data_IF_274349420968
#
_entry.id   IF_274349420968
#
_cell.length_a   1.000
_cell.length_b   1.000
_cell.length_c   1.000
_cell.angle_alpha   90.00
_cell.angle_beta   90.00
_cell.angle_gamma   90.00
#
_symmetry.space_group_name_H-M   'P 1'
#
loop_
_entity.id
_entity.type
_entity.pdbx_description
1 polymer ?
#
# COMPACT_ATOMS: atom_id res chain seq x y z
N UNK A 1 -2.70 -17.57 5.32
CA UNK A 1 -4.07 -19.24 4.97
C UNK A 1 -5.07 -18.87 3.88
N UNK A 2 -5.30 -19.83 3.20
CA UNK A 2 -6.67 -19.70 2.34
C UNK A 2 -8.00 -20.08 2.91
N UNK A 3 -9.38 -19.33 2.63
CA UNK A 3 -10.49 -20.04 3.02
C UNK A 3 -11.20 -20.74 2.66
N UNK A 4 -11.42 -21.99 3.29
CA UNK A 4 -11.31 -23.44 2.16
C UNK A 4 -13.27 -23.05 2.19
N UNK A 5 -13.73 -23.22 3.63
CA UNK A 5 -15.26 -23.47 3.99
C UNK A 5 -16.16 -21.67 4.41
N UNK A 6 -16.72 -20.83 4.52
CA UNK A 6 -17.98 -20.49 5.35
C UNK A 6 -18.99 -20.99 5.76
N UNK A 7 -18.68 -20.70 7.22
CA UNK A 7 -20.04 -21.33 7.91
C UNK A 7 -20.69 -20.21 8.99
N UNK A 8 -21.89 -20.70 9.77
CA UNK A 8 -22.42 -20.40 11.19
C UNK A 8 -21.12 -19.53 11.93
N UNK A 9 -20.82 -20.01 12.27
CA UNK A 9 -19.32 -20.03 13.65
C UNK A 9 -18.14 -19.64 13.04
N UNK A 10 -18.12 -19.10 12.03
CA UNK A 10 -17.06 -18.72 11.37
C UNK A 10 -16.45 -19.18 10.04
N UNK A 11 -15.01 -19.00 9.41
CA UNK A 11 -14.17 -19.62 8.14
C UNK A 11 -13.48 -21.15 8.59
N UNK A 12 -13.41 -21.73 7.99
CA UNK A 12 -12.36 -22.66 8.10
C UNK A 12 -11.12 -22.58 6.87
N UNK A 13 -10.27 -22.29 7.68
CA UNK A 13 -9.01 -21.82 6.63
C UNK A 13 -8.09 -23.45 6.64
N UNK A 14 -7.71 -23.50 5.29
CA UNK A 14 -6.42 -24.90 4.80
C UNK A 14 -5.23 -24.16 5.16
N UNK A 15 -4.66 -24.62 6.92
CA UNK A 15 -3.55 -24.90 6.95
C UNK A 15 -2.30 -26.27 6.67
N UNK A 16 -2.60 -26.70 5.96
CA UNK A 16 -2.27 -27.87 5.90
C UNK A 16 -2.43 -29.31 6.93
N UNK A 17 -3.22 -29.18 7.31
CA UNK A 17 -3.22 -30.32 8.06
C UNK A 17 -4.72 -31.27 7.96
N UNK A 18 -5.08 -31.98 8.60
CA UNK A 18 -6.51 -32.93 8.04
C UNK A 18 -7.58 -32.23 8.56
N UNK A 19 -7.35 -31.31 9.54
CA UNK A 19 -8.26 -30.53 10.34
C UNK A 19 -7.86 -29.08 10.38
N UNK A 20 -9.21 -28.71 9.73
CA UNK A 20 -9.02 -27.02 9.09
C UNK A 20 -9.25 -25.93 10.49
N UNK A 21 -8.37 -25.14 10.10
CA UNK A 21 -8.10 -24.07 11.39
C UNK A 21 -9.50 -23.00 11.56
N UNK A 22 -10.42 -22.96 12.74
CA UNK A 22 -11.41 -22.29 12.86
C UNK A 22 -10.95 -21.38 12.80
N UNK A 23 -11.65 -20.00 12.20
CA UNK A 23 -11.21 -18.52 12.56
C UNK A 23 -12.98 -18.13 12.83
N UNK A 24 -13.25 -17.77 14.30
CA UNK A 24 -14.35 -17.39 14.42
C UNK A 24 -14.57 -16.15 13.81
N UNK A 25 -16.04 -15.55 13.84
CA UNK A 25 -16.10 -14.11 13.44
C UNK A 25 -15.82 -13.23 14.02
N UNK A 26 -15.46 -13.57 15.79
CA UNK A 26 -15.53 -12.41 16.79
C UNK A 26 -14.15 -11.95 16.46
N UNK A 27 -13.38 -13.04 15.84
CA UNK A 27 -11.58 -12.57 15.44
C UNK A 27 -11.57 -12.42 13.67
N UNK A 28 -12.25 -12.38 13.05
CA UNK A 28 -12.54 -11.60 12.11
C UNK A 28 -11.95 -10.24 11.92
N UNK A 29 -11.28 -9.26 11.06
CA UNK A 29 -11.18 -7.94 11.17
C UNK A 29 -12.08 -7.23 9.91
N UNK A 30 -12.36 -8.13 8.99
CA UNK A 30 -12.96 -7.51 7.92
C UNK A 30 -14.29 -8.81 7.05
N UNK A 31 -15.23 -9.07 6.20
CA UNK A 31 -15.67 -10.15 6.05
C UNK A 31 -14.85 -10.79 4.77
N UNK A 32 -14.63 -12.21 4.91
CA UNK A 32 -13.83 -12.84 4.56
C UNK A 32 -14.78 -13.87 3.61
N UNK A 33 -14.32 -14.25 2.21
CA UNK A 33 -15.24 -15.32 1.01
C UNK A 33 -14.53 -16.19 0.98
N UNK A 34 -15.10 -17.82 0.55
CA UNK A 34 -14.47 -18.96 0.37
C UNK A 34 -13.35 -18.32 -0.81
N UNK A 35 -12.13 -19.10 -0.94
CA UNK A 35 -10.92 -18.52 -1.41
C UNK A 35 -10.48 -17.80 -1.83
N UNK A 36 -10.46 -17.22 -0.68
CA UNK A 36 -9.59 -15.90 -0.39
C UNK A 36 -8.62 -15.84 0.65
N UNK A 37 -7.47 -15.00 0.61
CA UNK A 37 -6.06 -15.37 1.56
C UNK A 37 -6.52 -14.73 2.46
N UNK A 38 -6.07 -14.76 3.80
CA UNK A 38 -6.32 -14.45 4.65
C UNK A 38 -4.84 -14.25 5.47
N UNK A 39 -3.99 -13.19 6.08
CA UNK A 39 -3.11 -13.37 7.25
C UNK A 39 -3.65 -13.71 8.58
N UNK A 40 -3.29 -14.38 9.45
CA UNK A 40 -3.99 -15.14 10.54
C UNK A 40 -2.99 -15.06 11.95
N UNK A 41 -3.22 -15.12 12.77
CA UNK A 41 -2.18 -15.91 14.00
C UNK A 41 -2.79 -16.76 14.42
N UNK A 42 -2.22 -17.66 15.05
CA UNK A 42 -2.87 -19.06 15.37
C UNK A 42 -2.76 -18.36 16.84
N UNK A 43 -3.90 -18.90 17.87
CA UNK A 43 -4.21 -19.34 19.16
C UNK A 43 -5.14 -20.01 20.10
N UNK A 44 -4.77 -20.52 21.00
CA UNK A 44 -5.18 -21.46 21.71
C UNK A 44 -6.57 -20.60 22.28
N UNK A 45 -7.77 -21.46 21.96
CA UNK A 45 -9.11 -21.12 22.73
C UNK A 45 -9.10 -21.41 23.99
N UNK A 46 -10.69 -21.10 24.76
CA UNK A 46 -10.97 -20.98 26.26
C UNK A 46 -11.12 -22.53 26.49
N UNK A 47 -11.47 -23.05 25.27
CA UNK A 47 -12.04 -24.61 25.26
C UNK A 47 -10.56 -25.33 25.00
N UNK A 48 -9.32 -25.17 25.02
CA UNK A 48 -8.24 -25.36 24.40
C UNK A 48 -7.66 -25.60 22.99
N UNK A 49 -8.80 -25.57 22.07
CA UNK A 49 -8.48 -25.64 20.97
C UNK A 49 -7.88 -24.75 20.41
N UNK A 50 -7.07 -25.48 19.11
CA UNK A 50 -6.35 -24.01 18.24
C UNK A 50 -7.43 -23.87 17.47
N UNK A 51 -7.29 -22.21 17.23
CA UNK A 51 -8.25 -21.38 16.53
C UNK A 51 -7.44 -20.07 16.16
N UNK A 52 -7.81 -19.28 14.79
CA UNK A 52 -7.24 -18.20 13.75
C UNK A 52 -7.71 -17.23 14.26
N UNK A 53 -6.93 -16.05 14.22
CA UNK A 53 -7.59 -14.75 14.43
C UNK A 53 -6.72 -13.62 13.12
N UNK A 54 -7.63 -12.36 12.57
CA UNK A 54 -6.75 -11.69 11.91
C UNK A 54 -6.43 -10.64 12.67
N UNK A 55 -6.79 -10.42 13.76
CA UNK A 55 -6.37 -9.41 14.99
C UNK A 55 -4.81 -10.15 14.51
N UNK A 56 -3.92 -9.90 14.33
CA UNK A 56 -2.47 -10.04 13.67
C UNK A 56 -1.24 -8.87 14.32
N UNK A 57 -2.01 -8.20 14.77
CA UNK A 57 -1.04 -6.84 15.31
C UNK A 57 -0.25 -7.11 16.32
N UNK A 58 -0.78 -7.66 17.74
CA UNK A 58 -0.13 -8.37 18.60
C UNK A 58 1.17 -9.16 18.56
N UNK A 59 0.79 -10.17 17.29
CA UNK A 59 1.67 -11.18 17.08
C UNK A 59 3.34 -10.89 16.11
N UNK A 60 2.96 -9.75 15.34
CA UNK A 60 3.96 -9.02 14.80
C UNK A 60 4.95 -8.32 15.25
N UNK A 61 6.07 -8.45 14.63
CA UNK A 61 7.66 -7.73 15.16
C UNK A 61 7.15 -6.05 15.19
N UNK A 62 7.82 -5.14 16.05
CA UNK A 62 7.73 -3.77 15.87
C UNK A 62 9.27 -3.50 15.84
N UNK A 63 9.90 -4.67 16.23
CA UNK A 63 11.54 -4.26 15.85
C UNK A 63 11.65 -4.67 14.19
N UNK A 64 12.46 -4.16 13.53
CA UNK A 64 12.70 -4.09 12.16
C UNK A 64 13.62 -4.24 11.78
N UNK A 65 14.37 -5.07 11.04
CA UNK A 65 16.06 -5.14 10.94
C UNK A 65 16.06 -3.99 8.99
N UNK A 66 15.27 -3.79 8.41
CA UNK A 66 14.81 -2.93 7.58
C UNK A 66 15.15 -1.33 7.90
N UNK A 67 15.49 -0.28 6.94
CA UNK A 67 16.51 1.24 6.95
C UNK A 67 15.07 1.62 6.01
N UNK A 68 15.15 2.83 6.09
CA UNK A 68 14.38 3.76 5.46
C UNK A 68 15.35 3.84 4.06
N UNK A 69 14.18 3.68 2.70
CA UNK A 69 15.09 3.59 1.64
C UNK A 69 14.56 1.91 1.58
N UNK A 70 15.02 1.02 1.63
CA UNK A 70 14.33 -0.45 1.90
C UNK A 70 13.23 -0.31 0.84
N UNK A 71 13.30 -1.63 -0.25
CA UNK A 71 12.15 -2.02 -0.62
C UNK A 71 11.77 -3.39 -0.15
N UNK A 72 10.75 -3.85 0.14
CA UNK A 72 10.07 -4.35 0.86
C UNK A 72 8.69 -4.85 0.56
N UNK A 73 8.26 -6.04 0.74
CA UNK A 73 6.79 -6.86 0.10
C UNK A 73 5.71 -6.83 1.45
N UNK A 74 4.73 -5.99 1.92
CA UNK A 74 3.77 -6.34 2.50
C UNK A 74 2.36 -6.51 2.61
N UNK A 75 1.74 -7.13 3.11
CA UNK A 75 0.42 -7.74 3.17
C UNK A 75 -0.61 -7.06 4.05
N UNK A 76 -1.22 -6.37 3.41
CA UNK A 76 -2.45 -5.63 4.18
C UNK A 76 -3.10 -6.39 5.09
N UNK A 77 -3.39 -6.03 6.17
CA UNK A 77 -4.19 -6.85 7.11
C UNK A 77 -5.04 -6.12 8.08
N UNK A 78 -4.96 -4.52 8.32
CA UNK A 78 -6.24 -3.90 8.57
C UNK A 78 -5.98 -2.32 8.14
N UNK A 79 -7.50 -2.41 7.64
CA UNK A 79 -7.61 -0.84 7.27
C UNK A 79 -8.20 0.21 8.56
N UNK A 80 -7.68 1.77 8.15
CA UNK A 80 -8.02 2.33 9.59
C UNK A 80 -8.65 4.19 8.52
N UNK A 81 -9.56 4.54 8.86
CA UNK A 81 -9.95 5.94 8.31
C UNK A 81 -8.84 6.66 9.03
N UNK A 82 -8.83 6.64 10.03
CA UNK A 82 -7.52 7.45 10.77
C UNK A 82 -6.08 7.55 10.74
N UNK A 83 -6.05 6.05 10.84
CA UNK A 83 -4.54 5.84 10.89
C UNK A 83 -3.53 5.70 9.14
N UNK A 84 -4.67 5.19 8.54
CA UNK A 84 -4.16 4.67 7.10
C UNK A 84 -4.20 3.07 6.96
N UNK A 85 -3.30 2.35 6.16
CA UNK A 85 -3.52 0.77 6.13
C UNK A 85 -2.37 0.19 6.71
N UNK A 86 -2.39 -0.38 7.32
CA UNK A 86 -1.53 -1.58 8.23
C UNK A 86 -1.42 -2.58 7.37
N UNK A 87 -0.15 -3.10 7.47
CA UNK A 87 0.84 -4.35 6.41
C UNK A 87 1.83 -4.96 7.35
N UNK A 88 1.65 -5.76 6.85
CA UNK A 88 2.69 -7.12 7.79
C UNK A 88 3.88 -7.41 6.64
N UNK A 89 4.79 -6.61 7.03
CA UNK A 89 6.34 -6.85 5.85
C UNK A 89 7.12 -8.09 6.58
N UNK A 90 6.77 -8.81 4.84
CA UNK A 90 7.52 -10.36 5.62
C UNK A 90 6.42 -11.33 6.23
N UNK A 91 5.01 -10.95 6.60
CA UNK A 91 3.94 -11.40 7.18
C UNK A 91 4.87 -11.56 8.90
N UNK A 92 6.21 -10.19 9.16
CA UNK A 92 6.21 -10.51 10.75
C UNK A 92 6.51 -9.22 11.20
N UNK A 93 6.82 -8.31 10.12
CA UNK A 93 7.00 -6.74 10.79
C UNK A 93 5.43 -6.07 10.58
N UNK A 94 5.49 -5.11 11.71
CA UNK A 94 4.12 -4.54 11.72
C UNK A 94 4.66 -2.83 11.27
N UNK A 95 4.10 -2.56 9.99
CA UNK A 95 4.32 -1.29 8.81
C UNK A 95 2.75 -0.42 8.78
N UNK A 96 2.80 0.83 8.96
CA UNK A 96 2.32 1.75 8.30
C UNK A 96 1.89 2.55 6.90
N UNK A 97 1.08 2.35 6.45
CA UNK A 97 1.03 3.24 4.96
C UNK A 97 -0.22 4.27 5.53
N UNK A 98 0.75 5.66 6.11
CA UNK A 98 -0.15 6.49 6.51
C UNK A 98 -1.10 7.23 6.11
N UNK A 99 -2.54 7.35 6.49
CA UNK A 99 -3.73 8.32 5.95
C UNK A 99 -3.74 9.16 4.84
N UNK A 100 -2.38 10.13 4.97
CA UNK A 100 -2.14 11.07 4.62
C UNK A 100 -1.53 10.30 2.35
N UNK A 101 -0.85 8.94 2.87
CA UNK A 101 -0.42 8.11 1.36
C UNK A 101 -1.49 7.71 0.90
N UNK A 102 -2.22 7.15 1.85
CA UNK A 102 -3.01 5.80 1.64
C UNK A 102 -4.13 6.29 0.48
N UNK A 103 -3.57 6.66 -0.69
CA UNK A 103 -5.10 7.09 -1.60
C UNK A 103 -5.68 5.95 -2.62
N UNK A 104 -4.42 4.80 -2.65
CA UNK A 104 -5.06 3.45 -3.35
C UNK A 104 -6.35 3.05 -3.05
N UNK A 105 -6.85 1.99 -3.50
CA UNK A 105 -7.93 1.00 -3.12
C UNK A 105 -7.27 -0.26 -2.51
N UNK A 106 -7.16 -0.31 -1.07
CA UNK A 106 -6.40 -1.40 -1.05
C UNK A 106 -7.50 -2.11 0.05
N UNK A 107 -6.91 -3.80 0.01
CA UNK A 107 -7.83 -4.53 0.44
C UNK A 107 -7.35 -5.67 1.15
N UNK A 108 -7.74 -5.61 2.49
CA UNK A 108 -6.95 -6.96 3.30
C UNK A 108 -6.64 -8.19 2.91
N UNK A 109 -5.35 -8.78 2.71
CA UNK A 109 -4.91 -9.55 1.94
C UNK A 109 -4.41 -9.49 1.07
N UNK A 110 -4.41 -8.37 0.26
CA UNK A 110 -3.46 -7.99 -0.70
C UNK A 110 -1.99 -8.05 -0.15
N UNK A 111 -0.81 -8.04 -1.28
CA UNK A 111 0.52 -7.94 -1.21
C UNK A 111 0.50 -6.44 -2.18
N UNK A 112 1.91 -6.04 -1.73
CA UNK A 112 1.69 -4.89 -2.18
C UNK A 112 3.77 -4.51 -2.30
N UNK A 113 3.89 -4.15 -3.12
CA UNK A 113 5.81 -3.49 -3.54
C UNK A 113 5.52 -2.12 -3.18
N UNK A 114 6.44 -2.13 -1.67
CA UNK A 114 6.41 -0.98 -0.31
C UNK A 114 7.82 -0.64 -0.35
N UNK A 115 7.91 0.56 -0.21
CA UNK A 115 9.36 1.74 0.18
C UNK A 115 9.41 1.72 1.83
N UNK A 116 9.94 1.63 2.50
CA UNK A 116 10.57 1.98 4.01
C UNK A 116 10.95 3.69 3.85
N UNK A 117 9.72 4.63 4.52
CA UNK A 117 10.03 6.08 4.36
C UNK A 117 10.05 6.48 5.49
N UNK A 118 10.56 5.61 6.76
CA UNK A 118 10.68 6.24 7.62
C UNK A 118 10.56 4.42 9.06
N UNK A 119 11.86 4.58 9.73
CA UNK A 119 11.55 4.01 11.00
C UNK A 119 11.70 4.81 12.46
N UNK A 120 10.71 4.38 13.09
CA UNK A 120 10.64 5.12 14.42
C UNK A 120 11.31 4.50 15.01
N UNK A 121 11.60 5.18 16.58
CA UNK A 121 12.81 4.78 17.47
C UNK A 121 12.01 3.72 18.78
N UNK A 122 10.79 3.56 18.49
CA UNK A 122 9.95 2.00 18.67
C UNK A 122 9.88 0.92 17.88
N UNK A 123 10.95 1.38 16.58
CA UNK A 123 10.84 0.30 15.75
C UNK A 123 9.96 -0.20 14.70
N UNK A 124 9.36 0.63 14.75
CA UNK A 124 7.91 0.39 13.74
C UNK A 124 8.26 1.41 12.57
N UNK A 125 7.86 0.74 11.24
CA UNK A 125 8.24 1.35 10.08
C UNK A 125 6.51 2.26 9.05
N UNK A 126 7.02 3.23 8.65
CA UNK A 126 6.20 3.80 7.88
C UNK A 126 6.43 3.42 6.52
N UNK A 127 5.81 3.29 5.75
CA UNK A 127 5.68 2.78 4.20
C UNK A 127 4.92 2.98 3.68
N UNK A 128 5.59 3.26 2.37
CA UNK A 128 4.42 4.05 0.49
C UNK A 128 4.51 2.80 -0.18
N UNK A 129 3.47 3.04 -0.82
CA UNK A 129 3.48 1.97 -2.28
C UNK A 129 3.38 3.10 -3.25
N UNK A 130 4.14 4.90 -2.97
CA UNK A 130 4.18 5.40 -4.12
C UNK A 130 6.30 5.45 -4.42
N UNK A 131 6.26 5.67 -5.48
CA UNK A 131 7.92 5.75 -6.00
C UNK A 131 8.05 7.49 -5.25
N UNK A 132 9.32 7.44 -5.07
CA UNK A 132 9.91 8.83 -4.79
C UNK A 132 9.58 10.06 -6.04
N UNK A 133 8.82 10.76 -5.41
CA UNK A 133 8.70 12.10 -5.98
C UNK A 133 9.54 12.42 -6.91
N UNK A 134 10.72 12.58 -7.05
CA UNK A 134 11.71 12.39 -7.89
C UNK A 134 11.63 11.45 -9.15
N UNK A 135 11.40 10.04 -8.40
CA UNK A 135 11.56 9.20 -9.84
C UNK A 135 10.08 9.73 -10.74
N UNK A 136 9.10 10.56 -10.06
CA UNK A 136 8.08 10.35 -10.74
C UNK A 136 7.88 12.14 -11.79
N UNK A 137 8.72 12.21 -11.05
CA UNK A 137 9.31 13.95 -11.73
C UNK A 137 10.53 13.92 -12.73
N UNK A 138 10.83 13.10 -12.86
CA UNK A 138 12.09 12.32 -13.91
C UNK A 138 11.35 11.86 -15.15
N UNK A 139 10.46 10.31 -14.97
CA UNK A 139 9.33 10.88 -15.92
C UNK A 139 8.68 11.51 -16.43
N UNK A 140 7.65 12.23 -15.51
CA UNK A 140 7.39 13.47 -16.23
C UNK A 140 7.90 14.87 -17.07
N UNK A 141 9.41 14.86 -16.55
CA UNK A 141 10.43 15.13 -17.44
C UNK A 141 10.56 14.70 -18.53
N UNK A 142 10.80 13.67 -18.67
CA UNK A 142 11.03 13.05 -19.78
C UNK A 142 10.44 12.98 -20.71
N UNK A 143 9.12 12.59 -20.62
CA UNK A 143 7.54 12.91 -21.23
C UNK A 143 7.03 14.21 -21.85
N UNK A 144 7.85 15.25 -20.65
CA UNK A 144 7.72 16.35 -21.38
C UNK A 144 8.74 17.05 -22.78
N UNK A 145 9.74 16.83 -22.33
CA UNK A 145 11.06 16.68 -23.66
C UNK A 145 10.58 16.30 -24.69
N UNK A 146 9.71 14.60 -24.54
CA UNK A 146 9.59 14.20 -26.20
C UNK A 146 8.86 15.03 -26.42
N UNK A 147 7.25 15.52 -26.10
CA UNK A 147 6.85 16.37 -26.44
C UNK A 147 7.61 17.27 -27.32
N UNK A 148 8.49 18.30 -26.28
CA UNK A 148 9.13 19.25 -26.83
C UNK A 148 9.54 19.29 -28.03
N UNK A 149 9.80 18.00 -28.50
CA UNK A 149 10.98 17.86 -29.31
C UNK A 149 9.96 16.78 -30.63
N UNK A 150 8.95 16.63 -30.71
CA UNK A 150 7.81 16.16 -31.46
C UNK A 150 7.52 17.70 -32.15
N UNK A 151 7.18 18.81 -31.05
CA UNK A 151 6.71 20.32 -31.81
C UNK A 151 7.80 21.27 -31.86
N UNK A 152 9.40 20.12 -32.64
CA UNK A 152 10.60 21.20 -32.89
C UNK A 152 10.77 21.80 -32.02
N UNK A 153 10.53 21.90 -31.11
CA UNK A 153 11.32 22.51 -29.54
C UNK A 153 10.37 24.04 -29.24
N UNK A 154 9.49 23.96 -30.01
CA UNK A 154 8.09 25.34 -29.80
C UNK A 154 6.81 24.66 -28.79
N UNK A 155 6.58 24.85 -28.15
CA UNK A 155 5.35 24.44 -27.34
C UNK A 155 4.13 25.20 -27.97
N UNK A 156 2.91 24.47 -28.45
CA UNK A 156 1.66 25.31 -29.25
C UNK A 156 0.98 26.28 -28.52
N UNK A 157 1.54 26.56 -26.55
CA UNK A 157 0.59 26.80 -26.12
C UNK A 157 2.10 27.62 -25.03
N UNK A 158 1.59 28.69 -24.50
CA UNK A 158 1.97 29.97 -23.62
C UNK A 158 1.55 29.80 -22.27
N UNK A 159 2.30 30.40 -21.25
CA UNK A 159 2.12 30.74 -19.79
C UNK A 159 0.82 30.51 -19.16
N UNK A 160 -0.08 31.53 -20.36
CA UNK A 160 -2.02 31.87 -20.33
C UNK A 160 -2.55 30.31 -20.54
N UNK A 161 -2.04 29.36 -20.86
CA UNK A 161 -2.88 28.32 -21.77
C UNK A 161 -3.50 27.93 -20.53
N UNK A 162 -5.02 27.39 -20.71
CA UNK A 162 -5.96 27.01 -20.03
C UNK A 162 -5.48 25.15 -19.56
N UNK A 163 -5.47 24.78 -18.31
CA UNK A 163 -5.58 23.72 -17.73
C UNK A 163 -5.63 22.57 -18.74
N UNK A 164 -6.92 22.85 -19.57
CA UNK A 164 -8.06 21.46 -20.56
C UNK A 164 -6.62 21.44 -21.38
N UNK A 165 -6.32 22.46 -22.03
CA UNK A 165 -5.63 22.35 -23.39
C UNK A 165 -4.48 21.78 -22.72
N UNK A 166 -3.92 21.74 -21.57
CA UNK A 166 -2.26 21.48 -21.26
C UNK A 166 -2.42 19.79 -21.38
N UNK A 167 -3.65 19.27 -20.41
CA UNK A 167 -4.00 18.25 -19.75
C UNK A 167 -4.56 17.70 -21.43
N UNK A 168 -4.85 18.01 -22.31
CA UNK A 168 -5.45 17.61 -23.59
C UNK A 168 -4.34 16.80 -24.35
N UNK A 169 -2.87 17.97 -24.21
CA UNK A 169 -1.67 17.83 -25.24
C UNK A 169 -0.98 16.89 -24.60
N UNK A 170 -0.51 16.97 -23.20
CA UNK A 170 0.27 16.26 -22.13
C UNK A 170 -0.26 14.70 -21.62
N UNK A 171 -1.65 14.62 -22.12
CA UNK A 171 -2.47 13.73 -20.82
C UNK A 171 -2.62 14.10 -19.71
N UNK A 172 -2.35 13.07 -18.63
CA UNK A 172 -2.56 13.11 -16.90
C UNK A 172 -1.41 13.60 -16.21
N UNK A 173 -0.41 14.47 -17.21
CA UNK A 173 0.35 14.81 -16.58
C UNK A 173 0.10 15.91 -15.31
N UNK A 174 0.78 16.52 -14.21
CA UNK A 174 0.08 17.26 -13.41
C UNK A 174 0.62 18.90 -13.24
N UNK A 175 -0.70 19.79 -13.81
CA UNK A 175 -0.90 20.60 -14.28
C UNK A 175 0.46 21.77 -13.08
N UNK A 176 0.59 21.54 -12.31
CA UNK A 176 1.88 22.18 -10.84
C UNK A 176 3.14 21.90 -11.15
N UNK A 177 3.37 20.65 -12.25
CA UNK A 177 4.94 20.64 -12.35
C UNK A 177 5.12 21.54 -13.69
N UNK A 178 4.92 21.73 -14.36
CA UNK A 178 4.68 22.68 -15.51
C UNK A 178 4.82 24.20 -15.14
N UNK A 179 4.40 24.43 -14.22
CA UNK A 179 4.42 26.06 -13.21
C UNK A 179 5.65 25.89 -12.61
N UNK A 180 6.20 24.80 -12.26
CA UNK A 180 7.34 24.88 -11.10
C UNK A 180 8.42 25.01 -12.30
N UNK A 181 8.77 25.02 -13.08
CA UNK A 181 9.79 25.13 -13.97
C UNK A 181 9.96 26.66 -14.62
N UNK A 182 9.14 27.31 -14.75
CA UNK A 182 8.73 28.68 -15.47
C UNK A 182 9.67 29.46 -13.75
N UNK A 183 9.79 29.84 -12.46
CA UNK A 183 10.05 29.65 -11.60
C UNK A 183 11.78 29.91 -11.33
N UNK A 184 12.46 28.99 -12.48
CA UNK A 184 14.00 29.09 -11.86
C UNK A 184 14.71 29.62 -13.09
N UNK A 185 13.96 29.66 -14.39
CA UNK A 185 14.68 30.19 -15.49
C UNK A 185 14.93 31.96 -15.41
N UNK A 186 13.97 32.44 -14.24
CA UNK A 186 14.44 34.18 -14.22
C UNK A 186 15.30 34.35 -13.24
N UNK A 187 16.34 34.28 -12.74
CA UNK A 187 17.45 34.23 -11.91
C UNK A 187 18.65 34.17 -12.44
#
# INVERSE_FOLDING_TARGET
LRVKQVTKIGAFLDWGLEKDLLLPYHEQTTRIFEGQECLVAVYVDKSSRLCATMKVYPYLSKETPYKEGDQVKGRVYQISENFGVFVAVDNKYTALIPAREAKGKYRPGTVLDLRVTRVKEDGKMDVSDREEAYIQINEDAESVFSIIEEFAGVLPFDDKASPEVIKREFGPVSYTHLRAHETVLDL
#
